data_IF_847337580940
#
_entry.id   IF_847337580940
#
_cell.length_a   1.000
_cell.length_b   1.000
_cell.length_c   1.000
_cell.angle_alpha   90.00
_cell.angle_beta   90.00
_cell.angle_gamma   90.00
#
_symmetry.space_group_name_H-M   'P 1'
#
loop_
_entity.id
_entity.type
_entity.pdbx_description
1 polymer ?
#
# COMPACT_ATOMS: atom_id res chain seq x y z
N UNK A 1 -6.48 19.98 -11.87
CA UNK A 1 -5.23 19.27 -12.46
C UNK A 1 -4.55 18.26 -11.40
N UNK A 2 -4.95 17.09 -12.15
CA UNK A 2 -5.41 15.82 -12.06
C UNK A 2 -3.37 15.67 -11.42
N UNK A 3 -3.52 15.31 -10.46
CA UNK A 3 -2.24 14.47 -9.92
C UNK A 3 -1.73 12.95 -10.67
N UNK A 4 -1.04 12.86 -11.36
CA UNK A 4 -0.69 11.36 -12.34
C UNK A 4 0.07 10.78 -11.04
N UNK A 5 -0.31 9.54 -11.39
CA UNK A 5 0.23 8.12 -11.13
C UNK A 5 1.70 8.51 -10.45
N UNK A 6 2.71 9.21 -11.67
CA UNK A 6 4.17 9.55 -11.34
C UNK A 6 4.43 10.39 -10.47
N UNK A 7 3.70 11.50 -10.27
CA UNK A 7 3.58 12.61 -9.24
C UNK A 7 3.63 12.04 -7.79
N UNK A 8 3.14 11.13 -7.78
CA UNK A 8 2.34 10.59 -6.65
C UNK A 8 3.86 9.62 -6.16
N UNK A 9 4.27 8.79 -6.87
CA UNK A 9 5.32 7.60 -6.32
C UNK A 9 6.55 8.26 -6.28
N UNK A 10 6.40 9.59 -7.09
CA UNK A 10 7.73 10.24 -6.63
C UNK A 10 7.79 11.39 -5.75
N UNK A 11 6.68 11.58 -5.31
CA UNK A 11 6.43 12.67 -3.88
C UNK A 11 7.37 12.29 -2.66
N UNK A 12 8.31 13.26 -2.47
CA UNK A 12 8.87 13.16 -0.91
C UNK A 12 8.37 13.34 0.35
N UNK A 13 6.63 13.78 0.06
CA UNK A 13 6.01 13.88 1.36
C UNK A 13 4.98 13.38 1.89
N UNK A 14 5.37 12.09 1.32
CA UNK A 14 4.15 10.75 1.98
C UNK A 14 5.11 9.33 1.53
N UNK A 15 4.31 8.56 2.51
CA UNK A 15 4.98 6.87 2.24
C UNK A 15 4.77 7.05 0.47
N UNK A 16 5.26 6.62 -0.34
CA UNK A 16 5.49 6.00 -1.67
C UNK A 16 5.33 4.57 -1.84
N UNK A 17 6.37 3.69 -0.85
CA UNK A 17 6.36 2.32 -1.29
C UNK A 17 5.77 1.34 -1.39
N UNK A 18 4.59 2.10 -0.60
CA UNK A 18 3.44 0.99 0.16
C UNK A 18 2.20 1.36 -1.49
N UNK A 19 2.71 2.10 -2.32
CA UNK A 19 1.71 2.54 -3.12
C UNK A 19 2.31 1.98 -4.69
N UNK A 20 3.28 1.18 -4.48
CA UNK A 20 3.36 0.35 -5.49
C UNK A 20 3.04 -0.14 -6.25
N UNK A 21 2.29 -1.52 -5.41
CA UNK A 21 1.60 -2.44 -5.70
C UNK A 21 -0.12 -1.97 -6.37
N UNK A 22 -1.02 -1.34 -5.79
CA UNK A 22 -1.79 -0.88 -5.49
C UNK A 22 -1.90 0.37 -6.82
N UNK A 23 -1.11 0.67 -7.53
CA UNK A 23 -1.63 1.85 -8.61
C UNK A 23 -0.66 0.83 -9.79
N UNK A 24 -0.20 -0.17 -9.50
CA UNK A 24 0.09 -1.48 -10.60
C UNK A 24 -1.39 -1.97 -10.87
N UNK A 25 -1.35 -2.79 -9.69
CA UNK A 25 -2.94 -3.01 -9.47
C UNK A 25 -4.18 -2.40 -10.24
N UNK A 26 -4.45 -1.03 -10.16
CA UNK A 26 -4.92 -0.10 -10.84
C UNK A 26 -4.65 0.00 -12.28
N UNK A 27 -3.59 0.08 -12.52
CA UNK A 27 -3.46 0.29 -14.26
C UNK A 27 -3.43 -1.04 -14.65
N UNK A 28 -3.51 -2.50 -14.20
CA UNK A 28 -3.43 -3.32 -14.79
C UNK A 28 -5.50 -3.62 -14.90
N UNK A 29 -6.00 -3.35 -14.16
CA UNK A 29 -6.94 -3.19 -13.79
C UNK A 29 -8.07 -2.16 -15.22
N UNK A 30 -7.14 -1.28 -14.96
CA UNK A 30 -8.12 -0.55 -16.28
C UNK A 30 -6.97 -0.64 -17.91
N UNK A 31 -6.33 -1.28 -18.02
CA UNK A 31 -5.83 -1.66 -19.24
C UNK A 31 -6.11 -3.26 -19.27
N UNK A 32 -6.76 -3.90 -18.50
CA UNK A 32 -7.16 -5.75 -19.15
C UNK A 32 -8.14 -5.76 -19.80
N UNK A 33 -8.11 -6.37 -21.11
CA UNK A 33 -9.04 -6.25 -21.83
C UNK A 33 -10.51 -6.26 -21.62
N UNK A 34 -10.80 -6.76 -20.62
CA UNK A 34 -12.02 -7.35 -20.03
C UNK A 34 -13.01 -5.82 -19.40
N UNK A 35 -12.09 -5.23 -18.99
CA UNK A 35 -12.29 -4.36 -18.21
C UNK A 35 -13.47 -2.86 -19.18
N UNK A 36 -14.15 -2.74 -18.84
CA UNK A 36 -15.34 -2.30 -19.81
C UNK A 36 -14.63 -0.53 -19.85
N UNK A 37 -14.58 -0.06 -21.64
CA UNK A 37 -14.08 0.98 -21.29
C UNK A 37 -15.40 2.24 -21.74
N UNK A 38 -15.54 2.95 -20.64
CA UNK A 38 -16.23 3.87 -20.23
C UNK A 38 -16.42 5.23 -20.94
N UNK A 39 -17.27 5.67 -21.79
CA UNK A 39 -17.52 6.55 -23.18
C UNK A 39 -18.42 7.13 -22.92
N UNK A 40 -17.92 8.95 -22.76
CA UNK A 40 -18.86 9.80 -22.26
C UNK A 40 -19.20 10.99 -23.67
N UNK A 41 -20.08 9.64 -25.11
CA UNK A 41 -20.70 10.00 -25.94
C UNK A 41 -20.18 9.42 -27.29
N UNK A 42 -21.07 10.07 -28.44
CA UNK A 42 -21.24 9.43 -29.76
C UNK A 42 -19.62 9.04 -30.26
N UNK A 43 -18.89 10.52 -29.89
CA UNK A 43 -17.21 10.56 -30.60
C UNK A 43 -16.93 9.31 -29.74
N UNK A 44 -16.54 8.54 -29.11
CA UNK A 44 -15.92 7.64 -29.01
C UNK A 44 -15.98 6.35 -29.51
N UNK A 45 -17.19 5.98 -30.04
CA UNK A 45 -17.19 4.65 -30.77
C UNK A 45 -16.56 4.55 -32.16
N UNK A 46 -16.38 5.83 -32.88
CA UNK A 46 -15.14 6.10 -33.67
C UNK A 46 -14.23 5.67 -33.84
N UNK A 47 -13.50 5.90 -32.47
CA UNK A 47 -12.03 5.71 -32.11
C UNK A 47 -11.68 4.41 -31.11
N UNK A 48 -13.03 3.31 -31.27
CA UNK A 48 -12.63 2.28 -30.66
C UNK A 48 -11.34 1.34 -30.47
N UNK A 49 -10.87 1.24 -31.98
CA UNK A 49 -10.15 0.45 -32.74
C UNK A 49 -8.68 1.21 -32.08
N UNK A 50 -8.69 2.58 -31.77
CA UNK A 50 -7.06 3.86 -31.64
C UNK A 50 -7.22 3.04 -30.08
N UNK A 51 -8.43 3.47 -29.14
CA UNK A 51 -8.19 3.30 -28.18
C UNK A 51 -8.24 1.74 -27.98
N UNK A 52 -8.48 0.87 -28.09
CA UNK A 52 -8.24 -1.26 -28.02
C UNK A 52 -6.64 -0.69 -28.18
N UNK A 53 -5.86 -0.47 -29.56
CA UNK A 53 -4.79 -0.52 -29.72
C UNK A 53 -3.58 0.25 -28.35
N UNK A 54 -3.82 1.48 -28.56
CA UNK A 54 -3.42 2.15 -27.71
C UNK A 54 -3.57 1.64 -25.83
N UNK A 55 -4.40 0.64 -25.96
CA UNK A 55 -4.78 0.10 -24.52
C UNK A 55 -3.71 -1.15 -24.31
N UNK A 56 -3.67 -2.40 -25.76
CA UNK A 56 -2.52 -2.80 -25.82
C UNK A 56 -1.34 -2.72 -25.38
N UNK A 57 -0.71 -1.29 -26.29
CA UNK A 57 0.61 -1.04 -25.95
C UNK A 57 0.82 -0.29 -24.72
N UNK A 58 0.03 0.07 -24.13
CA UNK A 58 0.34 0.81 -22.72
C UNK A 58 0.50 -0.43 -21.51
N UNK A 59 -0.32 -1.50 -21.94
CA UNK A 59 -0.80 -3.47 -20.99
C UNK A 59 0.78 -3.73 -21.31
N UNK A 60 1.59 -3.32 -22.48
CA UNK A 60 3.09 -4.34 -22.74
C UNK A 60 4.20 -3.04 -22.10
N UNK A 61 4.42 -2.20 -22.32
CA UNK A 61 4.77 -1.48 -21.37
C UNK A 61 4.57 -1.72 -19.62
N UNK A 62 3.48 -1.88 -19.24
CA UNK A 62 2.97 -1.71 -17.80
C UNK A 62 3.86 -3.69 -17.48
N UNK A 63 3.61 -4.26 -18.34
CA UNK A 63 4.16 -5.77 -18.03
C UNK A 63 5.18 -5.58 -18.27
N UNK A 64 6.32 -5.09 -19.22
CA UNK A 64 7.49 -4.58 -19.63
C UNK A 64 8.38 -3.80 -18.63
N UNK A 65 7.84 -2.77 -18.28
CA UNK A 65 8.49 -2.30 -17.01
C UNK A 65 8.11 -2.65 -15.48
N UNK A 66 6.96 -3.22 -15.26
CA UNK A 66 6.86 -4.00 -14.19
C UNK A 66 6.70 -5.04 -13.51
N UNK A 67 6.99 -5.75 -14.64
CA UNK A 67 6.76 -7.58 -14.48
C UNK A 67 8.27 -7.53 -14.97
N UNK A 68 9.27 -7.37 -15.95
CA UNK A 68 10.90 -7.57 -15.96
C UNK A 68 12.17 -6.35 -15.10
N UNK A 69 11.28 -5.90 -14.47
CA UNK A 69 12.66 -4.97 -13.81
C UNK A 69 12.00 -5.39 -12.30
N UNK A 70 10.80 -5.11 -12.00
CA UNK A 70 10.09 -5.29 -10.66
C UNK A 70 10.59 -6.33 -10.06
N UNK A 71 10.07 -7.78 -10.69
CA UNK A 71 10.04 -9.19 -9.90
C UNK A 71 11.63 -9.33 -9.58
N UNK A 72 12.78 -8.31 -10.67
CA UNK A 72 13.97 -9.47 -10.81
C UNK A 72 14.68 -8.67 -9.25
N UNK A 73 14.02 -7.64 -8.54
CA UNK A 73 15.20 -7.10 -7.60
C UNK A 73 14.34 -6.39 -6.28
N UNK A 74 12.79 -5.74 -6.17
CA UNK A 74 12.27 -5.25 -5.31
C UNK A 74 10.54 -5.63 -5.18
N UNK A 75 10.53 -6.44 -5.89
CA UNK A 75 8.84 -6.81 -5.49
C UNK A 75 8.37 -7.39 -4.20
N UNK A 76 9.42 -7.89 -3.54
CA UNK A 76 9.21 -8.41 -2.36
C UNK A 76 9.42 -7.26 -1.38
N UNK A 77 10.51 -6.20 -1.34
CA UNK A 77 10.20 -5.46 -0.41
C UNK A 77 8.56 -4.15 -0.73
N UNK A 78 8.32 -4.07 -1.59
CA UNK A 78 7.19 -3.27 -1.98
C UNK A 78 5.79 -3.89 -1.49
N UNK A 79 6.01 -5.45 -1.98
CA UNK A 79 5.29 -6.62 -1.22
C UNK A 79 5.37 -6.25 0.33
N UNK A 80 5.92 -6.37 0.73
CA UNK A 80 5.90 -6.22 2.28
C UNK A 80 5.92 -4.60 2.67
N UNK A 81 6.11 -3.59 1.97
CA UNK A 81 5.78 -2.29 2.30
C UNK A 81 4.48 -2.01 2.05
N UNK A 82 3.14 -2.83 1.38
CA UNK A 82 2.00 -2.63 1.18
C UNK A 82 1.03 -3.42 2.14
N UNK A 83 2.07 -4.62 2.51
CA UNK A 83 1.47 -5.44 3.58
C UNK A 83 1.34 -4.56 5.06
N UNK A 84 2.65 -3.79 5.16
CA UNK A 84 2.92 -2.67 6.14
C UNK A 84 2.18 -1.63 6.40
N UNK A 85 1.43 -1.15 5.39
CA UNK A 85 0.62 -0.05 5.09
C UNK A 85 -1.35 -0.33 6.03
N UNK A 86 -1.44 -0.06 6.96
CA UNK A 86 -2.49 -0.12 7.64
C UNK A 86 -3.88 0.23 6.89
N UNK A 87 -4.00 0.90 5.80
CA UNK A 87 -4.72 1.36 4.81
C UNK A 87 -4.67 -0.03 3.52
N UNK A 88 -3.76 -0.79 3.35
CA UNK A 88 -4.01 -1.53 2.52
C UNK A 88 -3.82 -3.26 3.06
N UNK A 89 -3.99 -3.42 4.11
CA UNK A 89 -4.19 -4.55 5.05
C UNK A 89 -5.46 -5.78 4.64
N UNK A 90 -6.22 -5.33 4.14
CA UNK A 90 -7.39 -5.65 3.58
C UNK A 90 -7.51 -5.40 2.19
N UNK A 91 -6.59 -4.64 1.32
CA UNK A 91 -6.75 -4.73 -0.10
C UNK A 91 -6.82 -6.35 -0.59
N UNK A 92 -8.22 -6.79 -1.36
CA UNK A 92 -8.35 -7.11 -2.39
C UNK A 92 -7.45 -7.44 -3.07
N UNK A 93 -6.31 -8.10 -3.39
CA UNK A 93 -5.54 -8.71 -4.45
C UNK A 93 -5.88 -9.38 -5.31
N UNK A 94 -7.19 -9.19 -5.45
CA UNK A 94 -7.87 -9.63 -6.79
C UNK A 94 -7.19 -9.49 -8.03
N UNK A 95 -7.01 -8.01 -8.34
CA UNK A 95 -6.78 -7.35 -9.18
C UNK A 95 -5.04 -7.50 -9.55
N UNK A 96 -4.58 -8.04 -8.88
CA UNK A 96 -2.69 -8.75 -8.63
C UNK A 96 -3.12 -10.31 -8.86
N UNK A 97 -3.94 -10.93 -9.02
CA UNK A 97 -4.58 -12.16 -9.03
C UNK A 97 -4.27 -12.13 -10.93
N UNK A 98 -5.11 -11.22 -11.22
CA UNK A 98 -5.15 -10.87 -12.64
C UNK A 98 -3.66 -10.60 -13.20
N UNK A 99 -2.72 -9.66 -12.61
CA UNK A 99 -1.43 -9.52 -12.35
C UNK A 99 -0.94 -11.45 -12.66
N UNK A 100 0.24 -11.51 -13.70
CA UNK A 100 0.55 -12.82 -13.83
C UNK A 100 0.13 -14.04 -13.91
N UNK A 101 -1.38 -13.58 -14.09
CA UNK A 101 -2.22 -14.83 -14.35
C UNK A 101 -2.35 -16.20 -12.76
N UNK A 102 -2.00 -14.69 -11.88
CA UNK A 102 -2.54 -15.51 -10.43
C UNK A 102 -1.45 -16.07 -10.15
N UNK A 103 0.13 -15.36 -10.16
CA UNK A 103 1.26 -16.16 -9.68
C UNK A 103 1.25 -15.13 -8.91
N UNK A 104 0.74 -13.78 -8.48
CA UNK A 104 1.28 -13.27 -7.16
C UNK A 104 0.01 -13.17 -6.26
N UNK A 105 -0.09 -14.04 -5.49
CA UNK A 105 -1.27 -14.16 -4.42
C UNK A 105 -1.29 -12.95 -2.64
N UNK A 106 -2.27 -12.81 -2.52
CA UNK A 106 -2.50 -12.38 -1.21
C UNK A 106 -1.14 -12.96 -0.30
N UNK A 107 -1.67 -14.25 -0.61
CA UNK A 107 -0.81 -15.46 0.21
C UNK A 107 0.67 -14.65 0.74
N UNK A 108 1.26 -15.21 -1.01
CA UNK A 108 2.66 -14.23 -1.36
C UNK A 108 3.04 -13.12 -0.02
N UNK A 109 2.57 -12.42 -0.45
CA UNK A 109 2.60 -10.87 0.34
C UNK A 109 2.77 -11.13 1.43
N UNK A 110 1.63 -11.49 2.10
CA UNK A 110 1.57 -12.12 3.81
C UNK A 110 2.65 -13.28 3.94
N UNK A 111 3.22 -14.22 3.75
CA UNK A 111 4.00 -15.08 3.70
C UNK A 111 6.04 -14.23 3.48
N UNK A 112 6.16 -13.41 2.72
CA UNK A 112 7.19 -12.35 2.54
C UNK A 112 7.41 -11.51 3.71
N UNK A 113 6.18 -10.48 4.59
CA UNK A 113 5.68 -9.73 4.98
C UNK A 113 6.37 -10.67 6.23
N UNK A 114 5.84 -11.99 6.75
CA UNK A 114 5.96 -13.21 8.00
C UNK A 114 7.26 -13.38 7.56
N UNK A 115 8.25 -13.79 6.78
CA UNK A 115 9.76 -13.76 6.42
C UNK A 115 10.33 -12.86 6.69
N UNK A 116 9.93 -11.55 6.51
CA UNK A 116 10.91 -10.30 6.50
C UNK A 116 10.80 -9.95 7.82
N UNK A 117 9.41 -10.07 9.04
CA UNK A 117 9.53 -10.12 9.99
C UNK A 117 10.09 -11.15 11.41
N UNK A 118 10.25 -12.44 10.64
CA UNK A 118 11.14 -13.43 11.34
C UNK A 118 12.57 -13.29 11.31
N UNK A 119 13.00 -13.24 9.83
CA UNK A 119 14.41 -12.88 9.83
C UNK A 119 15.07 -11.13 10.47
N UNK A 120 14.26 -10.17 10.47
CA UNK A 120 15.21 -8.47 10.69
C UNK A 120 14.28 -8.40 12.07
N UNK A 121 13.16 -8.66 12.47
CA UNK A 121 12.33 -8.04 13.62
C UNK A 121 11.55 -8.40 14.39
N UNK A 122 11.99 -10.44 14.68
CA UNK A 122 11.59 -11.20 16.00
C UNK A 122 12.51 -10.48 16.88
N UNK A 123 11.78 -10.60 18.48
CA UNK A 123 12.88 -10.32 19.29
C UNK A 123 14.14 -11.32 19.42
N UNK A 124 14.60 -11.15 19.52
CA UNK A 124 16.48 -11.66 19.45
C UNK A 124 16.18 -11.58 20.95
N UNK A 125 16.32 -12.50 21.84
CA UNK A 125 16.32 -12.64 23.57
C UNK A 125 16.92 -11.56 24.41
N UNK A 126 16.80 -10.49 24.62
CA UNK A 126 17.40 -9.64 25.51
C UNK A 126 18.14 -8.35 24.83
N UNK A 127 18.07 -7.41 25.01
CA UNK A 127 18.83 -6.22 25.11
C UNK A 127 17.92 -5.11 25.88
N UNK A 128 18.07 -4.55 26.87
CA UNK A 128 16.98 -3.05 27.35
C UNK A 128 17.23 -2.13 26.48
N UNK A 129 15.82 -1.41 26.44
CA UNK A 129 15.46 -0.41 25.47
C UNK A 129 15.57 0.70 25.57
N UNK A 130 16.51 1.26 25.20
CA UNK A 130 17.22 2.55 25.00
C UNK A 130 16.33 3.59 24.18
N UNK A 131 15.51 4.23 24.90
CA UNK A 131 14.96 5.10 24.28
C UNK A 131 15.46 6.24 23.35
N UNK A 132 15.24 6.49 22.32
CA UNK A 132 16.16 7.71 21.66
C UNK A 132 14.56 8.36 20.64
N UNK A 133 14.46 9.68 21.37
CA UNK A 133 13.51 10.56 21.02
C UNK A 133 14.12 10.91 19.83
N UNK A 134 13.25 11.37 18.61
CA UNK A 134 13.48 11.87 17.32
C UNK A 134 12.32 12.91 16.68
N UNK A 135 12.42 14.13 16.69
CA UNK A 135 11.35 15.01 16.32
C UNK A 135 10.87 15.00 15.10
N UNK A 136 9.45 15.19 15.37
CA UNK A 136 8.49 15.31 14.16
C UNK A 136 8.70 16.09 12.89
N UNK A 137 8.22 15.88 11.33
CA UNK A 137 8.26 16.97 10.51
C UNK A 137 6.74 17.12 10.27
N UNK A 138 6.18 18.12 9.64
CA UNK A 138 4.83 18.83 9.43
C UNK A 138 3.91 17.72 8.71
N UNK A 139 2.66 18.27 9.40
CA UNK A 139 1.26 17.45 8.34
C UNK A 139 1.16 18.76 7.10
N UNK A 140 0.52 17.87 6.10
CA UNK A 140 -0.47 18.58 5.09
C UNK A 140 -1.04 17.70 4.39
N UNK A 141 -1.83 17.22 4.39
CA UNK A 141 -2.51 16.18 2.85
C UNK A 141 -3.84 16.68 2.51
N UNK A 142 -3.97 17.04 0.82
CA UNK A 142 -5.33 17.28 0.90
C UNK A 142 -5.10 17.03 -0.67
N UNK A 143 -5.51 16.21 -1.54
CA UNK A 143 -5.70 15.87 -3.23
C UNK A 143 -5.45 14.32 -3.19
N UNK A 144 -5.40 13.44 -2.33
CA UNK A 144 -4.93 11.79 -2.67
C UNK A 144 -6.16 11.20 -2.56
N UNK A 145 -7.69 11.57 -2.12
CA UNK A 145 -8.53 10.93 -2.02
C UNK A 145 -9.50 11.15 -3.34
N UNK A 146 -9.37 12.26 -4.10
CA UNK A 146 -10.04 11.95 -5.19
C UNK A 146 -9.78 11.41 -6.27
N UNK A 147 -8.53 10.66 -6.60
CA UNK A 147 -7.88 9.93 -7.55
C UNK A 147 -8.54 8.09 -7.46
N UNK A 148 -9.00 7.84 -6.15
CA UNK A 148 -8.92 6.54 -5.04
C UNK A 148 -10.21 6.26 -5.41
N UNK A 149 -11.28 7.39 -5.40
CA UNK A 149 -13.26 7.19 -5.32
C UNK A 149 -13.64 7.99 -6.81
N UNK A 150 -13.53 6.80 -7.34
CA UNK A 150 -14.87 6.74 -8.64
C UNK A 150 -15.62 5.77 -8.91
N UNK A 151 -16.41 5.77 -7.19
CA UNK A 151 -17.49 4.07 -7.22
C UNK A 151 -18.52 5.15 -6.22
N UNK A 152 -19.87 4.64 -6.77
CA UNK A 152 -20.71 5.34 -5.99
C UNK A 152 -21.16 4.97 -4.57
N UNK A 153 -21.73 6.04 -3.84
CA UNK A 153 -22.32 6.12 -2.78
C UNK A 153 -23.13 4.98 -1.71
N UNK A 154 -22.73 4.37 -0.47
CA UNK A 154 -24.28 5.18 0.13
C UNK A 154 -23.49 4.97 1.81
N UNK A 155 -23.73 5.93 2.85
CA UNK A 155 -23.77 5.60 4.34
C UNK A 155 -22.89 5.57 5.37
N UNK A 156 -22.88 6.90 5.78
CA UNK A 156 -23.08 7.09 7.53
C UNK A 156 -22.88 5.92 8.92
N UNK A 157 -22.36 6.09 10.01
CA UNK A 157 -22.75 5.66 11.16
C UNK A 157 -21.40 6.25 12.19
N UNK A 158 -21.60 7.33 12.51
CA UNK A 158 -20.52 8.02 13.71
C UNK A 158 -21.11 7.66 15.28
N UNK A 159 -19.78 6.77 15.99
CA UNK A 159 -20.26 7.06 17.26
C UNK A 159 -18.38 6.79 18.15
N UNK A 160 -18.16 7.67 19.18
CA UNK A 160 -17.86 7.73 20.69
C UNK A 160 -16.23 7.00 20.78
N UNK A 161 -15.54 7.78 21.32
CA UNK A 161 -13.94 7.51 21.65
C UNK A 161 -13.97 7.33 23.29
N UNK A 162 -13.87 5.91 24.30
CA UNK A 162 -13.61 5.81 25.20
C UNK A 162 -12.09 5.26 25.42
N UNK A 163 -11.38 6.07 26.34
CA UNK A 163 -10.21 5.93 26.14
C UNK A 163 -10.11 4.71 27.49
N UNK A 164 -9.99 3.27 27.55
CA UNK A 164 -9.56 2.35 28.36
C UNK A 164 -8.22 2.28 28.09
N UNK A 165 -7.95 1.85 29.72
CA UNK A 165 -6.26 1.67 30.55
C UNK A 165 -5.30 0.87 29.59
N UNK A 166 -4.10 1.21 29.54
CA UNK A 166 -3.22 0.15 29.53
C UNK A 166 -2.72 -0.92 30.02
N UNK A 167 -3.65 -2.02 29.64
CA UNK A 167 -2.83 -3.47 30.04
C UNK A 167 -1.49 -4.36 29.52
N UNK A 168 -1.07 -4.25 29.89
CA UNK A 168 0.71 -4.94 29.35
C UNK A 168 0.21 -6.40 29.19
N UNK A 169 0.11 -6.47 27.71
CA UNK A 169 -0.35 -7.80 26.78
C UNK A 169 0.88 -8.88 26.83
N UNK A 170 0.59 -9.93 27.25
CA UNK A 170 0.94 -10.86 27.67
C UNK A 170 1.99 -11.00 26.43
N UNK A 171 3.03 -11.55 26.06
CA UNK A 171 4.39 -11.90 25.85
C UNK A 171 4.58 -12.89 24.65
N UNK A 172 3.42 -13.13 24.19
CA UNK A 172 2.92 -14.33 23.44
C UNK A 172 1.58 -14.10 22.45
N UNK A 173 1.18 -13.08 21.97
CA UNK A 173 0.12 -12.54 21.07
C UNK A 173 1.11 -12.29 19.71
N UNK A 174 0.57 -13.20 18.69
CA UNK A 174 1.34 -12.96 17.65
C UNK A 174 0.85 -11.42 17.07
N UNK A 175 1.80 -10.38 16.73
CA UNK A 175 2.06 -9.61 16.72
C UNK A 175 1.39 -8.89 15.26
N UNK A 176 1.51 -10.25 14.01
CA UNK A 176 1.48 -10.17 13.16
C UNK A 176 -0.55 -10.68 13.03
N UNK A 177 -0.91 -11.27 13.89
CA UNK A 177 -2.70 -11.34 14.05
C UNK A 177 -3.22 -10.17 14.92
N UNK A 178 -2.52 -9.52 15.83
CA UNK A 178 -2.67 -8.33 16.30
C UNK A 178 -3.21 -7.29 15.14
N UNK A 179 -1.60 -7.39 14.23
CA UNK A 179 -1.79 -5.64 13.49
C UNK A 179 -3.21 -6.44 12.31
N UNK A 180 -3.75 -7.35 11.70
CA UNK A 180 -4.64 -7.67 11.12
C UNK A 180 -6.21 -7.48 12.04
N UNK A 181 -6.20 -7.70 13.35
CA UNK A 181 -7.33 -7.42 14.02
C UNK A 181 -7.61 -5.54 13.76
N UNK A 182 -6.85 -5.29 13.66
CA UNK A 182 -6.60 -3.68 14.23
C UNK A 182 -7.48 -3.02 13.57
N UNK A 183 -8.48 -1.72 13.37
CA UNK A 183 -8.86 -1.04 12.85
C UNK A 183 -8.26 -0.39 11.40
N UNK A 184 -8.66 -0.45 10.20
CA UNK A 184 -8.01 -0.06 9.10
C UNK A 184 -8.29 1.83 9.57
N UNK A 185 -6.97 2.19 9.21
CA UNK A 185 -7.10 3.71 9.92
C UNK A 185 -8.01 4.86 8.43
N UNK A 186 -8.14 5.93 8.42
CA UNK A 186 -8.73 6.85 7.36
C UNK A 186 -7.64 6.88 6.50
N UNK A 187 -7.84 6.61 4.80
CA UNK A 187 -6.93 6.72 3.91
C UNK A 187 -6.11 7.85 4.17
N UNK A 188 -6.36 9.19 4.64
CA UNK A 188 -5.63 10.25 4.72
C UNK A 188 -4.38 10.22 5.78
N UNK A 189 -4.90 9.17 6.69
CA UNK A 189 -3.47 8.92 7.83
C UNK A 189 -2.09 8.55 7.24
N UNK A 190 -0.62 9.19 7.69
CA UNK A 190 0.17 8.83 7.49
C UNK A 190 0.39 7.53 7.84
N UNK A 191 0.66 6.36 7.33
CA UNK A 191 1.06 4.73 8.03
C UNK A 191 2.30 4.69 8.55
N UNK A 192 3.32 5.96 9.07
CA UNK A 192 4.35 6.02 10.19
C UNK A 192 3.83 6.52 10.99
N UNK A 193 3.13 7.27 11.21
CA UNK A 193 2.56 7.96 11.98
C UNK A 193 1.86 6.99 12.76
N UNK A 194 0.46 5.70 11.84
CA UNK A 194 0.15 5.21 12.41
C UNK A 194 0.53 4.49 13.30
N UNK A 195 1.64 3.45 12.35
CA UNK A 195 2.98 2.71 13.16
C UNK A 195 3.73 3.17 14.57
N UNK A 196 3.83 4.33 14.44
CA UNK A 196 4.55 5.08 15.75
C UNK A 196 3.46 5.18 16.88
N UNK A 197 1.52 5.45 16.79
CA UNK A 197 0.98 5.56 17.67
C UNK A 197 0.69 4.53 18.34
N UNK A 198 1.38 2.60 17.64
CA UNK A 198 0.57 1.60 17.90
C UNK A 198 2.33 0.84 18.21
N UNK A 199 3.00 1.17 18.01
CA UNK A 199 4.43 0.63 18.53
C UNK A 199 4.46 0.18 20.11
N UNK A 200 3.66 0.43 20.90
CA UNK A 200 3.59 0.32 22.26
C UNK A 200 2.70 -1.45 22.02
N UNK A 201 2.01 -1.68 21.28
CA UNK A 201 1.43 -3.07 20.88
C UNK A 201 1.87 -3.96 19.45
N UNK A 202 2.26 -2.82 18.90
CA UNK A 202 3.52 -3.27 17.70
C UNK A 202 4.62 -3.01 17.45
N UNK A 203 4.82 -3.38 18.36
CA UNK A 203 7.11 -3.15 19.03
C UNK A 203 7.71 -3.55 17.47
N UNK A 204 7.49 -4.58 16.71
CA UNK A 204 8.36 -5.35 16.14
C UNK A 204 7.70 -5.09 14.60
N UNK A 205 6.54 -4.75 14.37
CA UNK A 205 5.98 -4.47 13.07
C UNK A 205 6.47 -2.98 12.85
N UNK A 206 6.10 -2.18 14.28
CA UNK A 206 6.07 -0.17 14.19
C UNK A 206 7.91 -0.40 13.52
N UNK A 207 9.00 -1.34 13.95
CA UNK A 207 10.28 -1.47 13.48
C UNK A 207 10.27 -2.10 11.68
N UNK A 208 9.25 -3.10 11.50
CA UNK A 208 9.16 -3.08 9.68
C UNK A 208 8.23 -1.58 9.22
N UNK A 209 7.61 -1.17 9.98
CA UNK A 209 7.39 0.20 9.30
C UNK A 209 8.11 1.23 8.79
N UNK A 210 8.97 1.39 9.61
CA UNK A 210 9.76 2.23 9.47
C UNK A 210 10.97 1.46 8.50
N UNK A 211 11.35 0.17 8.15
CA UNK A 211 12.85 -0.30 7.48
C UNK A 211 11.77 0.11 6.08
N UNK A 212 10.62 -0.57 5.88
CA UNK A 212 9.88 -0.85 4.18
C UNK A 212 9.13 0.82 4.07
N UNK A 213 8.33 1.66 4.77
CA UNK A 213 7.58 2.24 4.18
C UNK A 213 8.25 3.78 4.34
N UNK A 214 9.67 3.83 4.91
CA UNK A 214 10.52 5.28 4.81
C UNK A 214 11.45 5.22 3.59
N UNK A 215 12.06 3.97 2.99
CA UNK A 215 12.36 4.10 1.35
C UNK A 215 11.33 5.03 -0.05
N UNK A 216 11.85 5.99 -0.74
CA UNK A 216 10.78 6.26 -1.76
C UNK A 216 10.64 5.50 -2.31
N UNK A 217 9.75 4.74 -3.26
CA UNK A 217 9.35 4.15 -4.42
C UNK A 217 10.46 4.73 -5.90
N UNK A 218 10.67 6.16 -5.93
CA UNK A 218 11.36 6.24 -6.92
C UNK A 218 12.36 6.95 -6.63
N UNK A 219 13.98 6.74 -7.29
CA UNK A 219 15.11 7.26 -6.97
C UNK A 219 15.24 8.68 -7.58
N UNK A 220 13.95 9.33 -8.03
CA UNK A 220 13.73 10.79 -9.34
C UNK A 220 13.93 11.99 -8.09
N UNK A 221 13.47 11.63 -6.78
CA UNK A 221 13.22 12.28 -5.70
C UNK A 221 14.14 13.31 -5.63
N UNK A 222 14.51 14.89 -6.09
CA UNK A 222 15.27 15.89 -6.04
C UNK A 222 14.46 16.96 -5.74
#
# INVERSE_FOLDING_TARGET
>A
MTSNAIDILQSTSIVTASLVLPVIGRLTYKLDAETPIKYGGEFVKLAVVELVAARETLWEQVESRFYNVLLDCKLEDFAVATFLDPRYKGLDFHNLERWKKGELTAGMIIDWARQAYEADCRPTKAAPASIVVVPAPPTKISKLVAFLEDSDDDEEGSARQDYADVEVVDEEQDEFALYLALATPPKSEDPLVWSSKNEGKLPNLARMARQFLAPPASTGGV
#
